data_IF_136449282332
#
_entry.id   IF_136449282332
#
_cell.length_a   1.000
_cell.length_b   1.000
_cell.length_c   1.000
_cell.angle_alpha   90.00
_cell.angle_beta   90.00
_cell.angle_gamma   90.00
#
_symmetry.space_group_name_H-M   'P 1'
#
loop_
_entity.id
_entity.type
_entity.pdbx_description
1 polymer ?
#
# COMPACT_ATOMS: atom_id res chain seq x y z
N UNK A 1 -7.93 -8.22 -28.10
CA UNK A 1 -7.45 -9.50 -28.07
C UNK A 1 -8.12 -10.55 -29.33
N UNK A 2 -7.21 -10.60 -29.94
CA UNK A 2 -7.71 -10.88 -31.65
C UNK A 2 -5.83 -11.97 -32.25
N UNK A 3 -5.74 -13.64 -31.38
CA UNK A 3 -4.69 -14.10 -32.04
C UNK A 3 -5.15 -14.80 -33.43
N UNK A 4 -4.02 -13.93 -33.96
CA UNK A 4 -4.11 -14.43 -36.03
C UNK A 4 -3.39 -15.58 -35.68
N UNK A 5 -3.66 -17.03 -36.02
CA UNK A 5 -2.44 -18.20 -35.84
C UNK A 5 -1.80 -17.95 -37.34
N UNK A 6 -0.61 -17.91 -37.62
CA UNK A 6 0.19 -18.03 -38.52
C UNK A 6 0.26 -19.42 -38.79
N UNK A 7 -0.40 -19.64 -40.21
CA UNK A 7 0.23 -21.35 -40.29
C UNK A 7 1.74 -21.46 -40.93
N UNK A 8 2.54 -22.64 -40.22
CA UNK A 8 3.50 -22.89 -40.80
C UNK A 8 3.21 -23.80 -42.43
N UNK A 9 4.34 -22.97 -43.55
CA UNK A 9 4.70 -24.03 -44.75
C UNK A 9 5.85 -23.86 -44.94
N UNK A 10 6.55 -25.12 -44.72
CA UNK A 10 7.64 -25.97 -44.75
C UNK A 10 8.05 -25.58 -46.35
N UNK A 11 9.11 -24.56 -46.39
CA UNK A 11 9.63 -24.47 -47.36
C UNK A 11 11.58 -24.84 -47.45
N UNK A 12 12.03 -25.74 -48.54
CA UNK A 12 13.50 -26.33 -48.64
C UNK A 12 14.45 -24.83 -48.84
N UNK A 13 15.50 -24.58 -47.45
CA UNK A 13 16.37 -24.04 -47.85
C UNK A 13 16.60 -22.80 -48.27
N UNK A 14 17.06 -21.79 -47.30
CA UNK A 14 17.52 -20.60 -47.74
C UNK A 14 17.70 -19.67 -46.17
N UNK A 15 18.67 -18.88 -45.85
CA UNK A 15 19.65 -18.07 -44.71
C UNK A 15 18.15 -17.54 -44.52
N UNK A 16 17.77 -17.28 -43.40
CA UNK A 16 16.47 -16.28 -42.19
C UNK A 16 17.54 -15.00 -41.96
N UNK A 17 17.86 -14.06 -42.88
CA UNK A 17 18.02 -12.95 -42.28
C UNK A 17 16.93 -11.96 -41.31
N UNK A 18 17.57 -12.34 -39.92
CA UNK A 18 16.54 -11.22 -39.13
C UNK A 18 16.61 -9.95 -39.77
N UNK A 19 16.05 -9.24 -40.36
CA UNK A 19 15.82 -7.55 -40.11
C UNK A 19 15.46 -7.18 -38.82
N UNK A 20 16.10 -6.69 -37.94
CA UNK A 20 15.72 -5.93 -36.89
C UNK A 20 14.92 -4.99 -36.59
N UNK A 21 13.92 -5.21 -36.75
CA UNK A 21 12.83 -3.73 -36.42
C UNK A 21 13.21 -3.47 -35.23
N UNK A 22 14.10 -1.76 -34.99
CA UNK A 22 14.14 -1.19 -34.15
C UNK A 22 12.83 -0.55 -34.40
N UNK A 23 11.76 -0.84 -33.44
CA UNK A 23 10.66 -0.47 -33.31
C UNK A 23 10.92 0.75 -32.23
N UNK A 24 10.77 2.26 -32.75
CA UNK A 24 10.67 3.59 -32.33
C UNK A 24 9.58 3.38 -31.52
N UNK A 25 9.57 2.91 -30.14
CA UNK A 25 8.75 3.21 -29.05
C UNK A 25 8.65 4.80 -29.22
N UNK A 26 7.86 5.62 -29.25
CA UNK A 26 7.27 6.91 -29.10
C UNK A 26 7.85 7.23 -28.17
N UNK A 27 8.63 8.18 -27.76
CA UNK A 27 8.97 9.34 -26.21
C UNK A 27 7.50 9.34 -25.21
N UNK A 28 6.34 9.13 -25.93
CA UNK A 28 5.69 9.99 -25.57
C UNK A 28 4.77 8.53 -24.56
N UNK A 29 5.30 7.56 -25.08
CA UNK A 29 4.31 6.31 -24.52
C UNK A 29 5.44 5.71 -23.53
N UNK A 30 6.48 5.97 -23.07
CA UNK A 30 7.23 6.26 -22.07
C UNK A 30 7.30 6.86 -20.66
N UNK A 31 6.55 7.85 -20.59
CA UNK A 31 5.90 8.64 -19.52
C UNK A 31 5.22 8.65 -18.59
N UNK A 32 4.58 7.25 -18.16
CA UNK A 32 3.98 7.10 -16.90
C UNK A 32 3.89 5.58 -16.44
N UNK A 33 5.80 4.76 -16.27
CA UNK A 33 5.62 4.01 -15.81
C UNK A 33 5.39 4.37 -14.20
N UNK A 34 4.01 3.74 -13.77
CA UNK A 34 3.85 3.77 -12.31
C UNK A 34 4.67 2.86 -11.82
N UNK A 35 5.73 3.23 -11.09
CA UNK A 35 6.40 1.48 -10.60
C UNK A 35 5.43 1.85 -8.94
N UNK A 36 4.92 0.59 -8.57
CA UNK A 36 4.39 0.14 -7.41
C UNK A 36 5.27 -0.17 -6.23
N UNK A 37 5.14 -0.32 -5.73
CA UNK A 37 6.02 -1.27 -4.23
C UNK A 37 4.91 -1.19 -3.15
N UNK A 38 4.39 -3.05 -3.38
CA UNK A 38 4.22 -3.55 -2.13
C UNK A 38 4.89 -3.62 -0.82
N UNK A 39 3.53 -2.88 0.52
CA UNK A 39 4.13 -3.64 1.81
C UNK A 39 3.08 -4.86 2.37
N UNK A 40 3.55 -5.20 3.62
CA UNK A 40 2.35 -6.29 4.19
C UNK A 40 3.07 -6.71 5.60
N UNK A 41 2.27 -5.88 6.40
CA UNK A 41 2.51 -6.24 8.25
C UNK A 41 1.39 -6.81 9.06
N UNK A 42 1.37 -7.63 9.89
CA UNK A 42 0.74 -8.07 10.63
C UNK A 42 0.97 -6.98 12.15
N UNK A 43 -0.22 -6.77 12.72
CA UNK A 43 -0.44 -5.57 14.03
C UNK A 43 -1.51 -6.57 14.75
N UNK A 44 -1.42 -6.25 16.09
CA UNK A 44 -1.78 -7.32 16.89
C UNK A 44 -3.19 -5.82 17.74
N UNK A 45 -4.22 -6.96 17.52
CA UNK A 45 -5.58 -6.39 17.98
C UNK A 45 -6.40 -6.76 19.14
N UNK A 46 -6.91 -5.74 20.07
CA UNK A 46 -7.06 -6.09 21.55
C UNK A 46 -8.95 -6.36 21.48
N UNK A 47 -9.29 -7.41 22.05
CA UNK A 47 -10.44 -7.99 22.23
C UNK A 47 -11.47 -6.81 23.63
N UNK A 48 -10.24 -6.62 24.60
CA UNK A 48 -10.54 -5.84 25.44
C UNK A 48 -10.75 -4.16 24.42
N UNK A 49 -11.84 -3.66 24.58
CA UNK A 49 -12.14 -2.85 24.21
C UNK A 49 -11.72 -1.29 25.38
N UNK A 50 -11.38 -1.77 26.46
CA UNK A 50 -10.99 -0.70 27.78
C UNK A 50 -8.91 -0.87 27.29
N UNK A 51 -8.83 -2.15 26.40
CA UNK A 51 -7.23 -2.76 26.19
C UNK A 51 -6.80 -1.79 25.20
N UNK A 52 -7.46 -1.58 24.31
CA UNK A 52 -7.20 -0.59 22.59
C UNK A 52 -6.59 0.32 22.74
N UNK A 53 -6.64 1.59 23.82
CA UNK A 53 -5.57 2.31 24.36
C UNK A 53 -4.45 2.01 24.70
N UNK A 54 -4.04 0.79 25.21
CA UNK A 54 -2.95 0.38 25.93
C UNK A 54 -2.02 -0.72 24.49
N UNK A 55 -2.75 -0.83 23.42
CA UNK A 55 -2.17 -1.40 22.24
C UNK A 55 -0.68 -0.30 21.71
N UNK A 56 0.27 -0.92 21.96
CA UNK A 56 1.49 -0.43 21.56
C UNK A 56 1.55 0.14 20.01
N UNK A 57 2.19 1.45 19.68
CA UNK A 57 2.33 1.78 18.40
C UNK A 57 3.49 1.01 17.95
N UNK A 58 2.94 0.70 16.75
CA UNK A 58 3.79 -0.14 15.68
C UNK A 58 4.43 1.62 14.82
N UNK A 59 5.84 1.10 14.80
CA UNK A 59 6.60 1.74 13.47
C UNK A 59 7.04 0.38 13.02
N UNK A 60 6.45 0.54 11.40
CA UNK A 60 7.34 -0.48 10.16
C UNK A 60 7.96 0.47 9.61
N UNK A 61 9.21 0.22 9.19
CA UNK A 61 9.83 1.40 8.10
C UNK A 61 10.52 0.65 6.76
N UNK A 62 10.18 1.09 6.03
CA UNK A 62 10.33 0.82 4.42
C UNK A 62 11.92 1.39 3.65
N UNK A 63 12.31 1.27 2.97
CA UNK A 63 13.34 2.02 2.07
C UNK A 63 12.51 1.47 0.38
N UNK A 64 12.22 2.74 -0.32
CA UNK A 64 11.77 2.44 -1.73
C UNK A 64 12.39 4.03 -2.24
N UNK A 65 12.38 3.86 -3.41
CA UNK A 65 12.86 4.65 -4.21
C UNK A 65 13.95 5.27 -3.83
N UNK A 66 14.75 5.14 -2.94
CA UNK A 66 15.80 5.53 -2.44
C UNK A 66 15.54 6.56 -0.93
N UNK A 67 14.03 6.15 -0.82
CA UNK A 67 13.25 7.08 0.65
C UNK A 67 13.10 5.64 1.42
N UNK A 68 13.22 6.42 2.76
CA UNK A 68 12.23 6.05 3.79
C UNK A 68 10.71 6.49 4.02
N UNK A 69 10.05 5.68 4.36
CA UNK A 69 8.53 5.65 4.55
C UNK A 69 8.09 4.76 5.90
N UNK A 70 7.80 5.29 6.88
CA UNK A 70 6.83 4.50 7.70
C UNK A 70 5.93 4.25 8.05
N UNK A 71 5.33 2.80 8.23
CA UNK A 71 3.57 2.63 8.18
C UNK A 71 3.60 2.54 10.06
N UNK A 72 2.68 4.09 10.28
CA UNK A 72 2.19 4.24 11.23
C UNK A 72 1.23 3.13 11.99
N UNK A 73 0.64 2.31 12.46
CA UNK A 73 0.06 1.60 13.01
C UNK A 73 -0.39 2.38 14.85
N UNK A 74 -1.76 3.09 15.46
CA UNK A 74 -1.93 3.42 16.83
C UNK A 74 -3.83 3.31 16.50
N UNK A 75 -3.99 2.92 18.22
CA UNK A 75 -5.28 3.17 18.61
C UNK A 75 -5.57 4.28 19.49
N UNK A 76 -6.83 4.63 19.69
CA UNK A 76 -7.64 5.73 20.06
C UNK A 76 -9.41 6.07 20.16
N UNK A 77 -9.57 6.37 20.68
CA UNK A 77 -10.99 7.07 20.46
C UNK A 77 -11.46 7.78 19.77
N UNK A 78 -12.34 7.63 18.62
CA UNK A 78 -13.40 8.29 17.97
C UNK A 78 -14.10 8.28 18.65
N UNK A 79 -14.38 9.91 19.18
CA UNK A 79 -15.69 10.05 19.87
C UNK A 79 -15.61 9.29 21.33
N UNK A 80 -16.45 8.07 21.17
CA UNK A 80 -16.70 7.04 22.29
C UNK A 80 -16.54 6.07 22.03
N UNK A 81 -16.32 5.64 20.56
CA UNK A 81 -15.77 4.27 20.05
C UNK A 81 -14.19 4.19 19.98
N UNK A 82 -13.72 2.99 20.52
CA UNK A 82 -12.43 2.70 20.61
C UNK A 82 -12.57 2.22 18.73
N UNK A 83 -11.23 2.64 17.93
CA UNK A 83 -10.38 2.45 16.45
C UNK A 83 -9.18 2.27 16.58
N UNK A 84 -9.07 1.71 15.20
CA UNK A 84 -7.30 1.55 15.16
C UNK A 84 -7.11 2.17 13.63
N UNK A 85 -5.92 3.05 13.53
CA UNK A 85 -5.83 4.06 12.81
C UNK A 85 -4.28 3.67 11.99
N UNK A 86 -4.35 3.45 10.48
CA UNK A 86 -2.66 3.24 9.64
C UNK A 86 -2.66 4.35 8.79
N UNK A 87 -1.83 4.70 9.01
CA UNK A 87 -1.44 5.82 7.81
C UNK A 87 0.48 5.71 7.23
N UNK A 88 0.86 6.37 6.42
CA UNK A 88 1.83 5.97 6.01
C UNK A 88 2.65 7.09 6.27
N UNK A 89 3.64 7.49 6.22
CA UNK A 89 4.54 8.63 6.49
C UNK A 89 5.95 8.42 6.02
N UNK A 90 6.26 9.60 5.47
CA UNK A 90 7.52 10.14 4.65
C UNK A 90 8.39 10.26 5.56
N UNK A 91 9.60 9.95 5.40
CA UNK A 91 10.78 10.56 6.05
C UNK A 91 11.69 11.47 5.58
N UNK A 92 11.18 12.63 5.07
CA UNK A 92 11.41 13.67 4.62
C UNK A 92 10.62 14.76 4.50
N UNK A 93 10.77 15.55 3.79
CA UNK A 93 9.87 17.36 3.86
C UNK A 93 8.56 17.44 3.31
N UNK A 94 8.04 18.14 3.32
CA UNK A 94 6.38 18.15 2.78
C UNK A 94 6.69 18.64 1.40
N UNK A 95 7.67 18.99 0.88
CA UNK A 95 7.44 19.82 -0.69
C UNK A 95 7.64 17.86 -1.33
N UNK A 96 8.83 17.10 -0.99
CA UNK A 96 9.30 15.86 -1.65
C UNK A 96 8.06 15.11 -1.40
N UNK A 97 7.20 15.21 0.04
CA UNK A 97 6.04 13.63 0.27
C UNK A 97 4.66 14.19 -1.32
N UNK A 98 4.68 15.25 -1.42
CA UNK A 98 3.33 15.32 -2.65
C UNK A 98 4.01 14.19 -3.44
N UNK A 99 5.27 14.02 -4.54
CA UNK A 99 5.90 13.30 -5.16
C UNK A 99 5.42 11.60 -5.38
N UNK A 100 4.37 11.49 -3.97
CA UNK A 100 4.67 10.02 -3.44
C UNK A 100 2.85 9.85 -3.04
N UNK A 101 2.34 8.58 -3.79
CA UNK A 101 1.00 8.44 -3.34
C UNK A 101 1.19 7.21 -2.73
N UNK A 102 0.38 6.64 -1.43
CA UNK A 102 -0.12 5.71 -1.25
C UNK A 102 -1.62 4.85 -0.66
N UNK A 103 -1.77 3.93 -0.79
CA UNK A 103 -2.83 2.80 0.04
C UNK A 103 -2.70 1.79 0.72
N UNK A 104 -3.69 1.66 1.51
CA UNK A 104 -3.30 0.92 2.53
C UNK A 104 -5.07 -0.08 2.57
N UNK A 105 -4.68 -0.74 2.91
CA UNK A 105 -5.98 -2.04 2.52
C UNK A 105 -5.81 -3.29 4.17
N UNK A 106 -7.10 -2.99 4.84
CA UNK A 106 -7.41 -4.40 5.60
C UNK A 106 -8.50 -5.28 5.42
N UNK A 107 -8.20 -6.37 5.28
CA UNK A 107 -9.64 -7.71 4.92
C UNK A 107 -9.06 -8.59 3.96
N UNK A 108 -9.75 -9.12 3.32
CA UNK A 108 -9.96 -10.13 2.54
C UNK A 108 -10.67 -9.80 1.19
N UNK A 109 -10.04 -10.81 0.46
CA UNK A 109 -10.64 -10.52 -1.24
C UNK A 109 -12.44 -10.21 -1.36
N UNK A 110 -13.00 -10.40 -0.53
CA UNK A 110 -14.82 -10.47 -0.54
C UNK A 110 -14.83 -8.86 -0.04
N UNK A 111 -14.23 -9.00 1.41
CA UNK A 111 -14.67 -7.76 2.43
C UNK A 111 -13.51 -7.07 2.40
N UNK A 112 -13.13 -5.37 2.52
CA UNK A 112 -11.83 -4.80 2.96
C UNK A 112 -11.65 -3.53 2.92
N UNK A 113 -11.48 -2.84 4.00
CA UNK A 113 -11.34 -1.56 3.86
C UNK A 113 -10.24 -0.62 3.46
N UNK A 114 -10.07 -0.06 2.18
CA UNK A 114 -9.18 1.00 2.06
C UNK A 114 -9.60 2.34 2.31
N UNK A 115 -7.85 2.64 2.17
CA UNK A 115 -7.32 4.72 1.99
C UNK A 115 -6.22 4.73 1.20
N UNK A 116 -6.19 5.81 0.16
CA UNK A 116 -5.96 6.48 -0.61
C UNK A 116 -5.48 7.55 0.13
N UNK A 117 -3.89 8.14 -0.38
CA UNK A 117 -3.54 9.65 0.55
C UNK A 117 -2.09 9.87 -0.20
N UNK A 118 -1.43 10.75 -0.31
CA UNK A 118 0.00 11.22 0.17
C UNK A 118 0.37 11.27 1.47
N UNK A 119 1.46 10.63 1.78
CA UNK A 119 2.01 10.45 2.96
C UNK A 119 2.71 11.77 3.48
N UNK A 120 2.03 11.93 4.77
CA UNK A 120 2.59 13.18 5.05
C UNK A 120 3.87 12.99 6.00
N UNK A 121 4.66 14.18 6.15
CA UNK A 121 5.79 14.25 6.68
C UNK A 121 6.01 14.11 7.70
N UNK A 122 7.46 13.25 8.06
CA UNK A 122 8.07 12.55 9.48
C UNK A 122 7.83 13.60 10.64
N UNK A 123 7.99 14.85 10.03
CA UNK A 123 8.14 16.05 10.95
C UNK A 123 6.66 16.81 10.89
N UNK A 124 5.31 16.16 10.69
CA UNK A 124 4.47 16.85 11.11
C UNK A 124 4.37 15.30 12.08
N UNK A 125 3.98 15.86 13.60
CA UNK A 125 3.73 15.27 14.85
C UNK A 125 2.51 13.98 13.92
N UNK A 126 2.54 12.58 14.36
CA UNK A 126 1.57 11.76 14.52
C UNK A 126 0.04 11.91 14.62
N UNK A 127 0.07 12.71 15.72
CA UNK A 127 -0.80 13.19 16.65
C UNK A 127 -1.84 14.24 15.74
N UNK A 128 -0.73 15.40 14.63
CA UNK A 128 -1.88 15.76 13.80
C UNK A 128 -2.70 15.26 12.76
N UNK A 129 -1.55 14.21 11.81
CA UNK A 129 -2.96 13.11 11.02
C UNK A 129 -3.91 12.22 11.85
N UNK A 130 -3.47 11.96 12.77
CA UNK A 130 -4.85 11.29 13.85
C UNK A 130 -5.63 12.50 14.37
N UNK A 131 -5.32 13.29 14.69
CA UNK A 131 -6.33 14.52 14.94
C UNK A 131 -7.62 14.69 13.64
N UNK A 132 -6.77 15.34 12.64
CA UNK A 132 -7.50 14.96 11.03
C UNK A 132 -7.98 14.00 10.67
N UNK A 133 -7.82 12.71 11.48
CA UNK A 133 -8.64 11.58 10.30
C UNK A 133 -7.95 11.09 9.40
N UNK A 134 -6.70 11.56 8.89
CA UNK A 134 -6.16 11.33 7.50
C UNK A 134 -5.22 10.73 7.15
N UNK A 135 -5.90 9.47 7.02
CA UNK A 135 -5.28 7.74 7.17
C UNK A 135 -6.78 6.65 7.56
N UNK A 136 -6.08 5.40 7.32
CA UNK A 136 -6.99 4.23 7.59
C UNK A 136 -7.72 3.95 8.57
N UNK A 137 -8.80 4.62 9.01
CA UNK A 137 -9.68 4.38 10.36
C UNK A 137 -10.62 2.67 10.74
N UNK A 138 -9.50 2.30 11.15
CA UNK A 138 -10.46 0.97 11.48
C UNK A 138 -11.33 0.58 12.45
N UNK A 139 -12.37 0.57 12.55
CA UNK A 139 -13.26 0.00 13.30
C UNK A 139 -12.95 -1.17 14.23
N UNK A 140 -13.31 -1.04 15.63
CA UNK A 140 -11.96 -2.06 16.34
C UNK A 140 -13.21 -3.67 15.70
N UNK A 141 -14.44 -3.72 15.32
CA UNK A 141 -15.73 -4.50 15.10
C UNK A 141 -15.00 -5.27 13.79
N UNK A 142 -14.53 -4.41 12.99
CA UNK A 142 -14.01 -4.61 11.76
C UNK A 142 -12.60 -4.87 11.78
N UNK A 143 -12.02 -4.65 12.70
CA UNK A 143 -10.57 -5.17 13.05
C UNK A 143 -10.50 -6.75 13.53
N UNK A 144 -11.20 -6.74 14.24
CA UNK A 144 -11.69 -8.39 15.07
C UNK A 144 -12.03 -9.37 13.83
N UNK A 145 -12.67 -8.78 13.16
CA UNK A 145 -13.64 -9.69 12.32
C UNK A 145 -12.45 -9.96 11.28
N UNK A 146 -11.35 -8.81 10.97
CA UNK A 146 -10.25 -9.11 9.53
C UNK A 146 -9.83 -10.01 10.41
N UNK A 147 -8.64 -9.77 11.97
CA UNK A 147 -7.97 -10.88 12.47
C UNK A 147 -8.27 -12.44 12.50
N UNK A 148 -9.37 -13.05 11.77
CA UNK A 148 -10.28 -14.30 12.65
C UNK A 148 -10.38 -14.45 13.81
N UNK A 149 -10.96 -15.87 14.11
CA UNK A 149 -11.47 -15.93 15.13
C UNK A 149 -10.51 -16.95 16.14
N UNK A 150 -8.70 -16.70 16.03
CA UNK A 150 -8.49 -17.60 16.63
C UNK A 150 -7.75 -16.59 18.22
N UNK A 151 -8.19 -16.59 19.68
CA UNK A 151 -8.35 -16.18 20.69
C UNK A 151 -6.96 -15.72 21.00
N UNK A 152 -6.04 -16.64 20.65
CA UNK A 152 -5.09 -16.09 21.41
C UNK A 152 -4.22 -15.20 20.87
N UNK A 153 -3.55 -14.97 20.03
CA UNK A 153 -2.93 -13.92 18.84
C UNK A 153 -4.07 -13.29 17.89
N UNK A 154 -4.87 -11.79 18.15
CA UNK A 154 -5.64 -11.47 16.79
C UNK A 154 -4.79 -10.50 16.36
N UNK A 155 -4.21 -11.00 14.82
CA UNK A 155 -3.20 -10.31 13.90
C UNK A 155 -3.72 -9.76 12.85
N UNK A 156 -3.92 -8.78 12.79
CA UNK A 156 -4.89 -8.13 11.67
C UNK A 156 -4.06 -7.91 10.58
N UNK A 157 -3.53 -8.38 9.52
CA UNK A 157 -2.97 -7.89 8.59
C UNK A 157 -2.94 -6.71 7.86
N UNK A 158 -2.67 -6.04 7.87
CA UNK A 158 -2.57 -4.91 6.94
C UNK A 158 -1.64 -4.58 5.71
N UNK A 159 -1.70 -4.38 4.57
CA UNK A 159 -1.48 -4.46 3.52
C UNK A 159 -1.10 -3.12 2.45
N UNK A 160 -0.40 -2.80 2.28
CA UNK A 160 -0.70 -1.25 1.11
C UNK A 160 0.66 -1.53 0.21
N UNK A 161 0.73 -0.49 -0.51
CA UNK A 161 0.92 0.08 -1.36
C UNK A 161 1.98 1.59 -2.21
N UNK A 162 2.80 1.86 -2.38
CA UNK A 162 3.57 3.35 -2.85
C UNK A 162 3.98 3.35 -4.19
N UNK A 163 3.27 4.13 -4.67
CA UNK A 163 4.04 4.61 -5.89
C UNK A 163 3.99 6.26 -6.17
N UNK A 164 4.93 6.53 -7.52
CA UNK A 164 4.95 8.02 -7.54
C UNK A 164 4.70 7.93 -9.00
N UNK A 165 4.56 9.20 -10.00
CA UNK A 165 4.23 9.41 -10.92
C UNK A 165 5.15 10.01 -11.71
N UNK A 166 6.52 9.43 -12.84
CA UNK A 166 7.34 10.24 -13.55
C UNK A 166 7.28 11.39 -14.11
#
# INVERSE_FOLDING_TARGET
MNMKQTKLEKGNGGVTTFSRTTASISKTIIKSICIVVALSTTVNVKSNPQEVENATWMLTVFNFFGRQFCLHFEAFQLGTAPVYMAFLRFMGDENETKKFSYGLEVGAPSRKLTWQGIPRSIRDGHRKVRDSQNGLIIPRNMALFFSGSDKEERKLRVTGRIWREE
#
